data_IF_263998360024
#
_entry.id   IF_263998360024
#
_cell.length_a   1.000
_cell.length_b   1.000
_cell.length_c   1.000
_cell.angle_alpha   90.00
_cell.angle_beta   90.00
_cell.angle_gamma   90.00
#
_symmetry.space_group_name_H-M   'P 1'
#
loop_
_entity.id
_entity.type
_entity.pdbx_description
1 polymer ?
#
# COMPACT_ATOMS: atom_id res chain seq x y z
N UNK A 1 4.23 30.46 0.65
CA UNK A 1 5.43 30.22 2.01
C UNK A 1 5.10 28.52 2.34
N UNK A 2 6.38 28.30 2.13
CA UNK A 2 6.77 26.94 2.30
C UNK A 2 6.31 26.59 3.55
N UNK A 3 5.38 25.44 3.68
CA UNK A 3 4.71 25.20 5.74
C UNK A 3 5.61 23.62 5.33
N UNK A 4 6.78 24.15 5.90
CA UNK A 4 7.80 22.89 6.15
C UNK A 4 7.19 22.07 7.23
N UNK A 5 6.46 20.94 7.36
CA UNK A 5 5.73 19.81 8.11
C UNK A 5 7.39 19.61 8.56
N UNK A 6 7.24 20.05 10.64
CA UNK A 6 8.33 19.58 11.14
C UNK A 6 8.68 17.71 11.68
N UNK A 7 8.54 16.81 10.54
CA UNK A 7 9.01 15.31 10.39
C UNK A 7 10.13 15.19 10.71
N UNK A 8 11.08 15.76 10.03
CA UNK A 8 12.81 15.54 10.03
C UNK A 8 12.81 16.32 12.15
N UNK A 9 12.54 17.17 12.59
CA UNK A 9 12.98 17.56 14.05
C UNK A 9 11.98 16.72 14.85
N UNK A 10 10.90 16.03 14.59
CA UNK A 10 10.36 14.78 15.43
C UNK A 10 10.97 14.05 15.30
N UNK A 11 11.36 13.10 14.51
CA UNK A 11 12.37 12.21 14.50
C UNK A 11 13.47 12.71 15.52
N UNK A 12 14.29 13.54 14.97
CA UNK A 12 15.77 13.52 15.15
C UNK A 12 15.57 13.79 16.99
N UNK A 13 14.74 14.34 17.62
CA UNK A 13 14.30 14.80 18.99
C UNK A 13 14.05 12.91 19.26
N UNK A 14 13.09 12.31 18.66
CA UNK A 14 12.44 11.50 19.01
C UNK A 14 13.45 10.40 19.30
N UNK A 15 14.97 10.24 18.10
CA UNK A 15 15.73 9.43 17.95
C UNK A 15 17.29 9.83 19.22
N UNK A 16 17.50 10.82 18.66
CA UNK A 16 18.61 11.78 19.72
C UNK A 16 18.46 11.73 21.09
N UNK A 17 17.01 12.07 21.45
CA UNK A 17 17.07 12.39 23.05
C UNK A 17 17.12 11.28 23.56
N UNK A 18 16.77 10.35 23.55
CA UNK A 18 16.24 8.89 24.08
C UNK A 18 18.10 8.03 24.15
N UNK A 19 18.46 8.59 22.76
CA UNK A 19 20.21 8.04 22.59
C UNK A 19 21.26 8.38 23.48
N UNK A 20 20.93 9.55 23.86
CA UNK A 20 21.72 10.69 24.26
C UNK A 20 21.64 10.88 25.91
N UNK A 21 20.69 9.89 25.99
CA UNK A 21 19.84 9.67 27.50
C UNK A 21 20.79 8.37 27.76
N UNK A 22 20.58 7.50 27.07
CA UNK A 22 20.99 6.26 27.29
C UNK A 22 22.64 6.33 27.09
N UNK A 23 23.08 7.11 26.43
CA UNK A 23 24.67 7.12 26.26
C UNK A 23 25.65 8.26 27.13
N UNK A 24 24.74 8.33 28.36
CA UNK A 24 24.71 9.71 29.05
C UNK A 24 25.09 11.12 28.94
N UNK A 25 25.24 11.99 27.41
CA UNK A 25 25.34 12.38 26.82
C UNK A 25 24.69 13.68 27.27
N UNK A 26 24.70 14.93 27.51
CA UNK A 26 23.80 16.62 27.75
C UNK A 26 23.28 16.65 26.39
N UNK A 27 22.49 17.03 26.55
CA UNK A 27 21.32 17.67 25.70
C UNK A 27 22.01 18.53 24.75
N UNK A 28 22.71 19.76 24.97
CA UNK A 28 23.83 20.59 24.25
C UNK A 28 24.71 20.04 23.38
N UNK A 29 25.03 18.64 23.43
CA UNK A 29 25.52 18.07 22.69
C UNK A 29 25.13 16.98 22.13
N UNK A 30 24.02 17.09 22.22
CA UNK A 30 23.26 16.24 21.25
C UNK A 30 22.73 17.18 20.19
N UNK A 31 22.42 18.60 20.06
CA UNK A 31 22.03 19.94 19.02
C UNK A 31 22.79 19.82 18.01
N UNK A 32 24.04 19.72 18.23
CA UNK A 32 25.50 19.69 17.34
C UNK A 32 24.78 19.02 15.91
N UNK A 33 25.85 19.42 14.68
CA UNK A 33 25.67 19.43 13.34
C UNK A 33 26.01 18.23 13.29
N UNK A 34 27.27 17.42 13.85
CA UNK A 34 26.51 15.53 13.78
C UNK A 34 26.18 15.22 14.14
N UNK A 35 25.32 15.31 15.04
CA UNK A 35 24.31 14.03 15.48
C UNK A 35 22.89 14.73 15.03
N UNK A 36 23.03 15.79 14.24
CA UNK A 36 21.55 15.98 13.56
C UNK A 36 21.74 15.28 12.27
N UNK A 37 23.32 15.54 11.51
CA UNK A 37 23.56 14.57 10.30
C UNK A 37 23.52 13.46 10.42
N UNK A 38 23.69 13.03 11.34
CA UNK A 38 23.59 10.82 11.60
C UNK A 38 22.48 10.65 11.65
N UNK A 39 21.32 11.42 11.51
CA UNK A 39 20.04 10.88 11.17
C UNK A 39 19.90 10.12 10.39
N UNK A 40 20.02 11.71 9.22
CA UNK A 40 19.97 11.17 8.06
C UNK A 40 20.96 10.28 7.59
N UNK A 41 22.01 9.92 7.63
CA UNK A 41 22.78 8.35 7.67
C UNK A 41 22.26 7.41 8.04
N UNK A 42 21.62 7.41 9.32
CA UNK A 42 20.73 6.21 9.80
C UNK A 42 19.52 5.95 8.76
N UNK A 43 18.94 6.93 8.18
CA UNK A 43 17.79 6.82 7.39
C UNK A 43 18.37 6.44 5.70
N UNK A 44 19.83 6.79 5.38
CA UNK A 44 20.23 6.15 4.22
C UNK A 44 20.84 4.85 3.99
N UNK A 45 20.70 4.20 5.67
CA UNK A 45 21.48 2.71 5.76
C UNK A 45 20.18 2.23 5.51
N UNK A 46 19.15 3.01 6.16
CA UNK A 46 17.57 2.52 6.55
C UNK A 46 16.98 1.72 4.75
N UNK A 47 17.48 2.93 3.82
CA UNK A 47 16.74 3.12 2.56
C UNK A 47 17.71 2.03 1.82
N UNK A 48 18.95 1.73 1.97
CA UNK A 48 19.77 0.69 1.53
C UNK A 48 19.23 -0.71 1.80
N UNK A 49 18.77 -0.95 3.34
CA UNK A 49 18.01 -2.54 3.72
C UNK A 49 16.01 -2.15 3.53
N UNK A 50 15.45 -1.42 3.22
CA UNK A 50 14.54 -1.32 2.08
C UNK A 50 14.37 -1.53 1.18
N UNK A 51 15.36 -0.96 0.31
CA UNK A 51 15.52 -1.21 -1.35
C UNK A 51 15.77 -2.93 -1.80
N UNK A 52 16.70 -3.33 -0.39
CA UNK A 52 17.16 -4.50 -0.98
C UNK A 52 15.85 -6.00 -0.28
N UNK A 53 14.86 -5.11 0.49
CA UNK A 53 13.36 -6.14 1.11
C UNK A 53 12.46 -5.98 0.23
N UNK A 54 12.89 -5.17 -0.54
CA UNK A 54 11.95 -4.62 -1.05
C UNK A 54 11.92 -5.63 -2.85
N UNK A 55 12.99 -5.66 -3.16
CA UNK A 55 13.71 -6.14 -4.59
C UNK A 55 13.40 -7.70 -4.15
N UNK A 56 13.73 -8.45 -3.13
CA UNK A 56 13.62 -9.84 -2.61
C UNK A 56 12.46 -10.29 -2.68
N UNK A 57 10.87 -9.15 -2.28
CA UNK A 57 9.72 -9.55 -1.73
C UNK A 57 9.48 -9.18 -3.65
N UNK A 58 9.45 -8.21 -4.70
CA UNK A 58 9.12 -8.24 -5.90
C UNK A 58 9.39 -9.93 -6.71
N UNK A 59 10.86 -10.24 -6.86
CA UNK A 59 11.32 -11.44 -7.24
C UNK A 59 11.55 -12.37 -6.52
N UNK A 60 10.54 -12.43 -5.43
CA UNK A 60 10.19 -13.71 -5.06
C UNK A 60 11.42 -14.53 -4.65
N UNK A 61 12.41 -13.68 -4.17
CA UNK A 61 13.67 -14.68 -3.99
C UNK A 61 14.19 -14.84 -2.56
N UNK A 62 14.12 -15.80 -2.03
CA UNK A 62 14.27 -16.32 -0.48
C UNK A 62 16.07 -16.33 -0.08
N UNK A 63 16.84 -16.52 -1.26
CA UNK A 63 18.41 -16.44 -1.08
C UNK A 63 18.74 -14.98 -1.63
N UNK A 64 20.08 -14.93 -0.74
CA UNK A 64 20.80 -13.53 -1.15
C UNK A 64 21.14 -14.00 -2.50
N UNK A 65 21.24 -13.04 -3.21
CA UNK A 65 21.87 -12.87 -4.50
C UNK A 65 22.30 -11.52 -4.62
N UNK A 66 23.79 -11.53 -5.21
CA UNK A 66 24.59 -10.49 -5.02
C UNK A 66 24.42 -9.10 -6.32
N UNK A 67 24.08 -9.82 -7.34
CA UNK A 67 23.22 -8.61 -8.08
C UNK A 67 22.07 -7.58 -7.33
N UNK A 68 21.17 -8.65 -6.33
CA UNK A 68 20.41 -7.57 -5.76
C UNK A 68 20.67 -6.71 -5.05
N UNK A 69 22.01 -7.35 -4.08
CA UNK A 69 22.68 -6.44 -3.18
C UNK A 69 22.95 -4.93 -4.09
N UNK A 70 23.89 -5.45 -5.01
CA UNK A 70 24.66 -4.45 -5.57
C UNK A 70 23.61 -3.52 -6.30
N UNK A 71 22.45 -4.18 -6.77
CA UNK A 71 21.50 -3.07 -7.58
C UNK A 71 20.70 -2.18 -6.16
N UNK A 72 20.68 -2.69 -5.12
CA UNK A 72 20.00 -2.14 -3.93
C UNK A 72 21.14 -0.78 -3.44
N UNK A 73 22.46 -1.10 -3.21
CA UNK A 73 23.07 -0.43 -3.23
C UNK A 73 23.75 0.56 -3.84
N UNK A 74 23.46 0.48 -5.47
CA UNK A 74 23.71 1.18 -6.19
C UNK A 74 22.58 2.68 -6.60
N UNK A 75 21.10 2.02 -6.23
CA UNK A 75 19.75 2.55 -5.78
C UNK A 75 19.86 3.53 -4.38
N UNK A 76 20.55 3.21 -3.58
CA UNK A 76 20.89 4.16 -2.35
C UNK A 76 21.76 5.01 -2.62
N UNK A 77 23.01 5.16 -3.45
CA UNK A 77 24.22 5.68 -3.31
C UNK A 77 23.90 6.48 -4.57
N UNK A 78 22.73 6.87 -5.30
CA UNK A 78 22.39 7.54 -6.96
C UNK A 78 22.67 8.58 -5.98
N UNK A 79 23.83 9.65 -7.25
CA UNK A 79 24.71 10.61 -6.85
C UNK A 79 23.41 11.66 -6.25
N UNK A 80 22.34 11.70 -6.53
CA UNK A 80 21.89 13.09 -6.06
C UNK A 80 21.22 12.24 -4.48
N UNK A 81 21.20 11.59 -4.14
CA UNK A 81 20.26 10.73 -3.03
C UNK A 81 21.80 11.00 -2.22
N UNK A 82 22.78 10.08 -2.86
CA UNK A 82 23.96 10.54 -1.84
C UNK A 82 24.32 11.77 -1.40
N UNK A 83 24.27 12.94 -2.34
CA UNK A 83 24.74 14.23 -1.56
C UNK A 83 23.58 14.25 -0.25
N UNK A 84 22.45 14.32 -0.21
CA UNK A 84 21.50 14.65 0.84
C UNK A 84 21.50 13.72 2.09
N UNK A 85 22.47 12.36 1.61
CA UNK A 85 22.85 11.73 2.83
C UNK A 85 23.44 12.13 4.21
N UNK A 86 24.51 13.26 3.47
CA UNK A 86 25.48 14.46 4.43
C UNK A 86 25.09 16.02 4.73
N UNK A 87 23.53 16.21 4.27
CA UNK A 87 23.13 16.74 5.09
C UNK A 87 21.98 16.66 5.82
N UNK A 88 21.40 17.86 6.94
CA UNK A 88 20.57 17.48 7.43
C UNK A 88 19.17 18.30 7.26
N UNK A 89 18.65 17.31 6.23
CA UNK A 89 17.73 17.47 4.76
C UNK A 89 16.28 16.69 5.06
N UNK A 90 15.43 17.00 4.37
CA UNK A 90 14.37 16.17 4.68
C UNK A 90 13.66 15.19 3.87
N UNK A 91 14.70 14.83 2.48
CA UNK A 91 14.97 13.74 1.38
C UNK A 91 15.46 12.47 1.65
N UNK A 92 16.31 12.14 2.43
CA UNK A 92 16.56 11.04 3.30
C UNK A 92 15.71 10.17 3.55
N UNK A 93 14.64 10.98 4.66
CA UNK A 93 13.07 10.18 5.43
C UNK A 93 12.62 10.06 4.98
N UNK A 94 12.57 11.55 4.05
CA UNK A 94 11.27 11.08 3.19
C UNK A 94 11.28 9.88 2.22
N UNK A 95 12.14 9.70 1.47
CA UNK A 95 12.63 8.45 0.97
C UNK A 95 12.23 7.41 1.63
N UNK A 96 12.98 7.17 2.47
CA UNK A 96 12.98 5.82 3.98
C UNK A 96 11.17 5.59 4.18
N UNK A 97 10.66 6.57 4.55
CA UNK A 97 8.91 6.21 4.85
C UNK A 97 8.11 6.26 4.05
N UNK A 98 8.32 6.91 2.33
CA UNK A 98 7.92 6.35 1.77
C UNK A 98 7.79 4.63 1.07
N UNK A 99 9.47 4.26 1.38
CA UNK A 99 9.50 3.35 0.94
C UNK A 99 9.10 2.00 1.45
N UNK A 100 8.81 2.59 2.76
CA UNK A 100 8.77 1.50 3.98
C UNK A 100 7.28 1.36 3.83
N UNK A 101 6.44 2.70 3.79
CA UNK A 101 5.06 2.58 3.61
C UNK A 101 4.83 1.64 2.42
N UNK A 102 5.79 1.53 1.16
CA UNK A 102 5.30 0.20 0.11
C UNK A 102 5.56 -0.88 0.60
N UNK A 103 6.76 -1.26 1.30
CA UNK A 103 7.09 -2.48 1.84
C UNK A 103 6.01 -3.20 2.62
N UNK A 104 5.44 -1.96 3.15
CA UNK A 104 4.13 -2.68 4.60
C UNK A 104 3.27 -3.17 3.44
N UNK A 105 3.00 -2.48 2.31
CA UNK A 105 1.98 -2.38 1.59
C UNK A 105 2.11 -3.94 0.82
N UNK A 106 3.50 -3.92 0.51
CA UNK A 106 3.51 -5.30 -0.70
C UNK A 106 3.56 -6.72 0.44
N UNK A 107 3.80 -6.61 2.23
CA UNK A 107 3.00 -7.61 3.07
C UNK A 107 1.99 -7.80 3.16
N UNK A 108 0.80 -6.76 2.49
CA UNK A 108 -0.63 -6.93 3.11
C UNK A 108 -0.81 -5.89 4.23
N UNK A 109 -0.29 -5.15 5.01
CA UNK A 109 -0.48 -4.71 5.75
C UNK A 109 -1.19 -3.61 5.53
N UNK A 110 -2.02 -2.90 4.88
CA UNK A 110 -2.47 -1.70 4.41
C UNK A 110 -2.74 -0.68 5.48
N UNK A 111 -3.10 -1.29 6.36
CA UNK A 111 -3.33 0.07 7.52
C UNK A 111 -2.10 0.56 8.19
N UNK A 112 -0.85 0.07 8.31
CA UNK A 112 0.64 0.05 8.87
C UNK A 112 0.59 1.12 7.60
N UNK A 113 0.92 0.67 6.55
CA UNK A 113 1.36 1.42 5.74
C UNK A 113 0.64 2.90 5.33
N UNK A 114 -1.12 2.78 5.46
CA UNK A 114 -1.27 4.10 5.69
C UNK A 114 -0.76 5.40 6.62
N UNK A 115 -0.90 4.64 7.75
CA UNK A 115 -0.26 5.46 8.91
C UNK A 115 1.49 5.46 8.87
N UNK A 116 2.40 5.10 8.28
CA UNK A 116 3.74 5.35 7.90
C UNK A 116 3.60 6.46 6.50
N UNK A 117 2.73 6.35 6.00
CA UNK A 117 2.35 7.58 4.87
C UNK A 117 1.99 8.62 5.43
N UNK A 118 1.38 9.06 6.74
CA UNK A 118 1.11 9.95 7.49
C UNK A 118 2.47 10.51 7.80
N UNK A 119 3.32 9.47 8.29
CA UNK A 119 5.08 10.14 8.49
C UNK A 119 5.45 10.55 7.20
N UNK A 120 5.70 10.00 6.48
CA UNK A 120 6.01 10.55 5.03
C UNK A 120 5.66 11.96 4.71
N UNK A 121 4.68 12.30 4.92
CA UNK A 121 3.84 13.28 4.81
C UNK A 121 4.33 14.25 5.39
N UNK A 122 4.40 14.35 6.82
CA UNK A 122 5.09 15.37 7.88
C UNK A 122 6.60 15.48 7.32
N UNK A 123 7.21 14.45 6.62
CA UNK A 123 8.73 15.34 6.29
C UNK A 123 8.40 15.88 4.98
N UNK A 124 7.25 15.26 4.13
CA UNK A 124 7.49 16.66 2.90
C UNK A 124 5.49 16.04 2.11
N UNK A 125 5.52 17.64 2.07
CA UNK A 125 3.68 17.27 1.82
C UNK A 125 4.06 16.62 0.37
N UNK A 126 4.96 16.96 -0.41
CA UNK A 126 4.81 16.06 -1.62
C UNK A 126 4.46 14.78 -1.81
N UNK A 127 4.58 13.98 -0.63
CA UNK A 127 4.69 12.48 -0.17
C UNK A 127 2.85 12.17 -0.22
N UNK A 128 2.21 13.29 -0.37
CA UNK A 128 0.62 12.55 -0.23
C UNK A 128 0.35 11.77 -1.62
N UNK A 129 1.12 12.11 -3.02
CA UNK A 129 1.17 11.43 -3.75
C UNK A 129 0.91 9.99 -4.19
N UNK A 130 2.54 9.58 -3.35
CA UNK A 130 2.72 8.41 -2.73
C UNK A 130 1.58 7.28 -2.22
N UNK A 131 1.24 8.22 -1.58
CA UNK A 131 -0.11 7.35 -0.41
C UNK A 131 -1.66 7.44 -1.58
N UNK A 132 -1.95 8.28 -2.55
CA UNK A 132 -2.84 8.21 -3.33
C UNK A 132 -1.98 7.16 -4.50
N UNK A 133 -1.02 6.74 -4.48
CA UNK A 133 -0.34 6.02 -5.44
C UNK A 133 -0.79 4.29 -4.72
N UNK A 134 -0.54 4.25 -3.24
CA UNK A 134 -0.81 3.19 -2.62
C UNK A 134 -2.02 2.83 -2.54
N UNK A 135 -3.07 3.58 -2.57
CA UNK A 135 -4.67 3.70 -2.78
C UNK A 135 -4.91 2.91 -3.96
N UNK A 136 -4.20 3.24 -5.34
CA UNK A 136 -4.10 2.74 -6.49
C UNK A 136 -4.35 1.64 -6.86
N UNK A 137 -2.72 1.08 -6.07
CA UNK A 137 -2.69 -0.56 -5.82
C UNK A 137 -3.57 -1.20 -5.29
N UNK A 138 -4.00 -0.86 -4.24
CA UNK A 138 -5.23 -1.43 -3.55
C UNK A 138 -6.15 -1.60 -3.94
N UNK A 139 -6.38 -0.42 -4.88
CA UNK A 139 -7.81 -0.72 -5.69
C UNK A 139 -7.34 -1.89 -7.42
N UNK A 140 -6.35 -1.47 -7.76
CA UNK A 140 -5.51 -2.75 -8.57
C UNK A 140 -6.33 -4.08 -8.05
N UNK A 141 -5.44 -4.42 -6.70
CA UNK A 141 -5.61 -5.62 -6.20
C UNK A 141 -7.30 -6.06 -5.80
N UNK A 142 -8.19 -5.55 -5.98
CA UNK A 142 -9.36 -5.57 -5.68
C UNK A 142 -9.78 -6.09 -6.88
N UNK A 143 -9.65 -5.24 -7.76
CA UNK A 143 -10.08 -5.36 -9.31
C UNK A 143 -9.59 -6.71 -10.18
N UNK A 144 -8.38 -6.87 -9.91
CA UNK A 144 -7.67 -7.90 -10.24
C UNK A 144 -9.11 -9.50 -9.50
N UNK A 145 -8.90 -9.51 -8.10
CA UNK A 145 -9.52 -10.43 -7.27
C UNK A 145 -11.08 -10.60 -7.83
N UNK A 146 -11.56 -9.70 -7.70
CA UNK A 146 -12.86 -9.55 -8.47
C UNK A 146 -13.06 -10.21 -9.71
N UNK A 147 -11.89 -10.05 -10.49
CA UNK A 147 -11.74 -10.70 -12.13
C UNK A 147 -11.70 -12.24 -11.92
N UNK A 148 -11.22 -12.50 -11.13
CA UNK A 148 -10.73 -13.52 -11.02
C UNK A 148 -11.95 -14.91 -10.22
N UNK A 149 -12.69 -13.96 -9.22
CA UNK A 149 -13.85 -14.59 -8.59
C UNK A 149 -14.93 -14.62 -9.87
N UNK A 150 -15.20 -13.98 -10.40
CA UNK A 150 -15.93 -13.62 -11.85
C UNK A 150 -15.94 -15.03 -12.48
N UNK A 151 -14.39 -15.21 -13.13
CA UNK A 151 -14.04 -15.77 -14.10
C UNK A 151 -14.25 -17.46 -13.94
N UNK A 152 -14.30 -17.70 -12.04
CA UNK A 152 -14.29 -19.15 -11.78
C UNK A 152 -15.62 -19.28 -11.83
N UNK A 153 -16.61 -18.31 -11.35
CA UNK A 153 -18.21 -18.77 -11.08
C UNK A 153 -19.18 -18.80 -12.45
N UNK A 154 -18.38 -18.15 -13.64
CA UNK A 154 -18.75 -18.25 -14.82
C UNK A 154 -18.17 -20.15 -15.57
N UNK A 155 -17.13 -20.13 -15.18
CA UNK A 155 -16.52 -21.86 -15.36
C UNK A 155 -17.72 -22.81 -14.84
N UNK A 156 -17.67 -22.74 -13.60
CA UNK A 156 -18.40 -23.69 -12.79
C UNK A 156 -20.05 -23.60 -13.03
N UNK A 157 -20.42 -22.61 -13.60
CA UNK A 157 -21.76 -22.44 -14.19
C UNK A 157 -21.84 -23.12 -15.29
N UNK A 158 -20.80 -23.16 -16.40
CA UNK A 158 -20.92 -23.45 -17.58
C UNK A 158 -20.14 -25.42 -17.48
N UNK A 159 -20.27 -25.55 -16.63
CA UNK A 159 -19.47 -27.53 -16.05
C UNK A 159 -21.01 -28.03 -15.23
N UNK A 160 -21.90 -27.26 -14.35
CA UNK A 160 -23.41 -27.45 -14.10
C UNK A 160 -24.20 -27.54 -15.26
N UNK A 161 -24.12 -26.28 -16.50
CA UNK A 161 -25.34 -26.51 -17.32
C UNK A 161 -24.74 -27.46 -18.53
N UNK A 162 -23.66 -28.40 -18.15
CA UNK A 162 -23.25 -29.23 -19.38
C UNK A 162 -23.85 -30.47 -18.81
N UNK A 163 -23.34 -30.98 -16.99
CA UNK A 163 -23.93 -32.01 -16.57
C UNK A 163 -25.23 -32.01 -16.66
N UNK A 164 -25.84 -30.87 -17.01
CA UNK A 164 -27.66 -30.79 -16.73
C UNK A 164 -28.26 -30.89 -17.84
N UNK A 165 -27.36 -31.01 -19.06
CA UNK A 165 -28.30 -31.43 -20.43
C UNK A 165 -28.48 -32.82 -20.40
N UNK A 166 -29.86 -33.52 -20.61
CA UNK A 166 -30.21 -34.95 -20.26
C UNK A 166 -30.08 -35.26 -21.96
N UNK A 167 -28.75 -35.57 -23.00
CA UNK A 167 -28.62 -36.62 -23.66
C UNK A 167 -28.12 -37.77 -23.65
N UNK A 168 -28.68 -38.34 -22.80
CA UNK A 168 -28.21 -39.73 -21.60
C UNK A 168 -29.24 -40.35 -21.63
N UNK A 169 -30.32 -39.66 -20.77
CA UNK A 169 -31.93 -40.06 -20.60
C UNK A 169 -32.52 -40.67 -20.83
N UNK A 170 -32.73 -41.82 -20.83
CA UNK A 170 -34.29 -42.60 -21.75
C UNK A 170 -35.39 -42.03 -20.59
N UNK A 171 -36.14 -41.53 -21.56
CA UNK A 171 -37.55 -41.04 -21.69
C UNK A 171 -38.39 -41.80 -20.44
N UNK A 172 -38.88 -41.21 -19.65
CA UNK A 172 -40.10 -41.52 -19.34
C UNK A 172 -41.46 -40.53 -18.98
N UNK A 173 -42.89 -40.76 -19.65
CA UNK A 173 -43.82 -40.19 -19.83
C UNK A 173 -44.67 -39.87 -18.40
N UNK A 174 -45.21 -38.60 -18.70
CA UNK A 174 -46.70 -38.32 -17.62
C UNK A 174 -46.25 -37.50 -17.42
N UNK A 175 -47.05 -36.18 -16.75
CA UNK A 175 -47.64 -35.81 -15.53
C UNK A 175 -46.81 -34.62 -14.75
N UNK A 176 -47.09 -33.79 -15.14
CA UNK A 176 -47.34 -32.62 -14.05
C UNK A 176 -46.50 -32.60 -12.61
N UNK A 177 -45.30 -32.37 -12.93
CA UNK A 177 -44.29 -31.77 -11.84
C UNK A 177 -43.09 -31.02 -12.57
N UNK A 178 -43.45 -29.40 -12.14
CA UNK A 178 -42.68 -28.44 -12.24
C UNK A 178 -41.00 -29.10 -11.58
N UNK A 179 -40.39 -29.22 -12.01
CA UNK A 179 -39.70 -30.48 -10.86
C UNK A 179 -38.98 -28.94 -9.96
N UNK A 180 -38.88 -29.29 -8.86
CA UNK A 180 -37.80 -28.35 -7.74
C UNK A 180 -36.78 -28.34 -8.81
N UNK A 181 -35.89 -28.74 -9.35
CA UNK A 181 -34.95 -29.15 -10.06
C UNK A 181 -35.38 -27.40 -10.89
N UNK A 182 -36.24 -27.09 -11.80
CA UNK A 182 -36.77 -26.10 -12.55
C UNK A 182 -36.80 -24.90 -11.28
N UNK A 183 -37.17 -24.62 -10.28
CA UNK A 183 -37.41 -24.06 -9.22
C UNK A 183 -36.42 -23.52 -8.82
N UNK A 184 -35.00 -24.34 -8.62
CA UNK A 184 -34.03 -24.18 -7.70
C UNK A 184 -33.00 -23.83 -8.93
N UNK A 185 -33.01 -23.98 -10.49
CA UNK A 185 -32.75 -23.76 -11.89
C UNK A 185 -32.59 -22.05 -11.66
N UNK A 186 -34.16 -21.80 -11.29
CA UNK A 186 -34.35 -20.41 -11.74
C UNK A 186 -34.14 -19.60 -10.12
N UNK A 187 -34.18 -20.10 -8.96
CA UNK A 187 -33.53 -19.41 -7.79
C UNK A 187 -31.75 -18.98 -7.87
N UNK A 188 -31.31 -19.88 -8.19
CA UNK A 188 -29.80 -20.28 -8.60
C UNK A 188 -29.58 -19.03 -9.90
N UNK A 189 -30.48 -18.52 -10.47
CA UNK A 189 -29.87 -17.47 -11.51
C UNK A 189 -29.82 -15.65 -10.39
N UNK A 190 -29.07 -15.86 -9.70
CA UNK A 190 -28.99 -14.43 -9.66
C UNK A 190 -28.84 -13.62 -10.93
N UNK A 191 -30.32 -12.25 -10.56
CA UNK A 191 -30.19 -10.95 -11.08
C UNK A 191 -28.81 -10.92 -11.41
N UNK A 192 -28.10 -10.80 -12.89
CA UNK A 192 -26.71 -10.67 -13.20
C UNK A 192 -27.22 -9.22 -13.63
N UNK A 193 -27.64 -7.97 -13.05
CA UNK A 193 -27.58 -6.85 -13.12
C UNK A 193 -26.12 -6.36 -12.62
N UNK A 194 -25.63 -6.09 -13.99
CA UNK A 194 -24.15 -5.12 -14.28
C UNK A 194 -24.23 -3.91 -13.69
N UNK A 195 -24.95 -3.16 -13.17
CA UNK A 195 -25.04 -1.87 -12.02
C UNK A 195 -24.64 -2.40 -10.69
N UNK A 196 -25.17 -3.35 -10.26
CA UNK A 196 -25.35 -4.01 -8.74
C UNK A 196 -24.23 -4.61 -8.61
N UNK A 197 -23.53 -4.91 -9.63
CA UNK A 197 -22.09 -6.30 -9.85
C UNK A 197 -21.17 -4.62 -9.47
N UNK A 198 -21.26 -3.50 -9.98
CA UNK A 198 -20.30 -2.51 -10.35
C UNK A 198 -20.13 -1.67 -8.99
N UNK A 199 -21.33 -1.29 -8.30
CA UNK A 199 -21.74 -0.83 -7.34
C UNK A 199 -21.00 -1.45 -6.01
N UNK A 200 -21.20 -3.09 -5.79
CA UNK A 200 -20.97 -3.81 -5.20
C UNK A 200 -19.03 -3.64 -5.43
N UNK A 201 -18.25 -3.69 -6.54
CA UNK A 201 -16.95 -3.45 -6.73
C UNK A 201 -16.45 -2.65 -6.14
N UNK A 202 -16.85 -0.73 -6.32
CA UNK A 202 -16.82 0.42 -5.80
C UNK A 202 -17.04 -0.13 -4.42
N UNK A 203 -17.91 -0.42 -3.78
CA UNK A 203 -18.03 -0.41 -2.34
C UNK A 203 -16.86 -1.18 -1.58
N UNK A 204 -16.24 -2.29 -2.48
CA UNK A 204 -15.69 -2.91 -2.13
C UNK A 204 -14.00 -2.29 -1.87
N UNK A 205 -13.81 -1.58 -3.05
CA UNK A 205 -12.27 -0.77 -3.55
C UNK A 205 -12.18 0.36 -2.38
N UNK A 206 -13.70 1.12 -1.85
CA UNK A 206 -13.70 2.54 -1.13
C UNK A 206 -13.53 1.48 0.14
N UNK A 207 -13.87 0.80 0.60
CA UNK A 207 -13.55 0.12 2.23
C UNK A 207 -12.36 -0.77 2.37
N UNK A 208 -11.52 -1.26 1.23
CA UNK A 208 -10.18 -1.72 1.39
C UNK A 208 -9.17 -0.50 1.05
N UNK A 209 -9.19 0.59 0.69
CA UNK A 209 -8.71 2.10 0.74
C UNK A 209 -9.16 2.59 2.08
N UNK A 210 -10.09 2.63 2.58
CA UNK A 210 -10.46 3.56 3.64
C UNK A 210 -9.93 4.29 4.29
N UNK A 211 -8.66 4.01 5.08
CA UNK A 211 -7.30 4.16 5.43
C UNK A 211 -6.54 5.51 4.72
N UNK A 212 -6.40 5.17 3.21
CA UNK A 212 -5.93 6.10 2.95
C UNK A 212 -6.29 7.23 2.74
N UNK A 213 -7.78 7.06 2.02
CA UNK A 213 -8.62 8.08 1.50
C UNK A 213 -8.72 8.55 2.77
N UNK A 214 -9.37 8.66 3.86
CA UNK A 214 -8.98 9.61 5.05
C UNK A 214 -8.08 10.33 5.08
N UNK A 215 -6.89 9.63 4.91
CA UNK A 215 -5.40 10.64 4.78
C UNK A 215 -5.56 11.53 3.67
N UNK A 216 -5.59 11.23 2.47
CA UNK A 216 -6.24 12.03 1.69
C UNK A 216 -7.13 13.54 1.84
N UNK A 217 -8.12 12.42 2.27
CA UNK A 217 -9.17 14.20 2.19
C UNK A 217 -8.62 14.62 3.40
N UNK A 218 -7.93 14.54 4.97
CA UNK A 218 -7.37 15.14 5.56
C UNK A 218 -6.46 15.81 5.58
N UNK A 219 -5.51 15.11 4.07
CA UNK A 219 -4.46 16.08 3.84
C UNK A 219 -5.52 17.53 2.52
N UNK A 220 -5.96 17.07 2.72
CA UNK A 220 -6.93 18.34 1.08
C UNK A 220 -7.21 19.49 1.97
N UNK A 221 -8.04 18.54 3.11
CA UNK A 221 -8.57 19.87 4.23
C UNK A 221 -7.32 20.81 4.91
N UNK A 222 -6.57 19.91 4.98
CA UNK A 222 -5.40 20.73 6.02
C UNK A 222 -5.06 21.71 4.43
N UNK A 223 -4.71 21.40 3.41
CA UNK A 223 -4.34 22.27 2.47
C UNK A 223 -4.95 23.91 2.50
N UNK A 224 -6.31 23.13 2.11
CA UNK A 224 -7.17 24.58 2.05
C UNK A 224 -7.36 25.56 2.92
N UNK A 225 -7.29 25.01 3.86
CA UNK A 225 -7.32 25.64 5.37
C UNK A 225 -6.02 26.45 5.60
N UNK A 226 -4.63 26.00 4.89
CA UNK A 226 -3.75 26.64 5.24
C UNK A 226 -3.49 27.88 3.80
N UNK A 227 -4.39 27.04 3.23
CA UNK A 227 -4.30 28.60 1.71
C UNK A 227 -5.27 29.52 2.16
N UNK A 228 -6.40 29.36 2.84
CA UNK A 228 -7.04 30.50 3.23
C UNK A 228 -6.43 31.27 4.47
N UNK A 229 -5.58 31.09 5.01
CA UNK A 229 -4.72 31.86 6.61
C UNK A 229 -3.85 32.76 5.37
N UNK A 230 -3.03 32.03 4.53
CA UNK A 230 -1.70 33.39 3.71
C UNK A 230 -1.98 34.20 2.47
#
# INVERSE_FOLDING_TARGET
>A
MITTLPGLYLMSVGILVPVGKALGVETDNVCSVLWLRSVNLLFAIGNFYIIYAIMCKLHQKEKIEPKIIITALTLSLLPLLFFFNFLYYTDVGSTFFVLFMYLLHLQGNKALASLVGIIAIMFRQTNIIWVVFMAGLTARQVIVDWFKEKSGSDYQRKSIKEHSNPSTATKPSGDSEVTLFQIVKLLSKPPQNKKLDLIYLIFRILKSSVCNIIIILGFLVFVDCATEIA
#
